data_IF_297480744946
#
_entry.id   IF_297480744946
#
_cell.length_a   1.000
_cell.length_b   1.000
_cell.length_c   1.000
_cell.angle_alpha   90.00
_cell.angle_beta   90.00
_cell.angle_gamma   90.00
#
_symmetry.space_group_name_H-M   'P 1'
#
loop_
_entity.id
_entity.type
_entity.pdbx_description
1 polymer ?
#
# COMPACT_ATOMS: atom_id res chain seq x y z
N UNK A 1 4.67 7.55 -13.10
CA UNK A 1 3.63 7.79 -12.02
C UNK A 1 4.15 8.51 -11.02
N UNK A 2 3.76 9.15 -10.22
CA UNK A 2 3.87 9.28 -8.63
C UNK A 2 3.36 9.06 -7.69
N UNK A 3 3.85 8.81 -6.67
CA UNK A 3 2.96 8.47 -5.01
C UNK A 3 1.99 9.95 -4.77
N UNK A 4 0.73 9.68 -4.52
CA UNK A 4 0.20 10.63 -3.37
C UNK A 4 0.49 10.79 -2.52
N UNK A 5 1.19 10.76 -1.61
CA UNK A 5 1.68 11.16 -0.47
C UNK A 5 3.28 12.18 -0.37
N UNK A 6 3.74 11.12 -0.87
CA UNK A 6 5.14 11.82 -1.27
C UNK A 6 5.40 12.20 -2.25
N UNK A 7 4.85 12.32 -3.47
CA UNK A 7 5.07 12.66 -4.90
C UNK A 7 6.57 11.59 -5.07
N UNK A 8 7.01 11.05 -4.92
CA UNK A 8 8.32 10.75 -5.66
C UNK A 8 7.88 9.98 -6.68
N UNK A 9 8.71 9.40 -7.31
CA UNK A 9 7.90 8.96 -8.61
C UNK A 9 8.12 7.12 -8.12
N UNK A 10 7.16 6.63 -8.51
CA UNK A 10 6.76 5.04 -8.14
C UNK A 10 6.08 3.95 -9.37
N UNK A 11 6.46 2.73 -9.20
CA UNK A 11 5.95 1.84 -10.30
C UNK A 11 4.90 1.43 -9.93
N UNK A 12 4.08 1.52 -10.39
CA UNK A 12 2.85 0.75 -10.24
C UNK A 12 2.74 -0.43 -11.00
N UNK A 13 2.62 -1.27 -10.14
CA UNK A 13 2.13 -2.60 -10.33
C UNK A 13 0.79 -2.96 -10.36
N UNK A 14 0.35 -4.58 -10.67
CA UNK A 14 -0.92 -5.48 -10.19
C UNK A 14 -0.53 -6.60 -9.94
N UNK A 15 -0.59 -6.66 -8.61
CA UNK A 15 -0.17 -7.89 -7.68
C UNK A 15 -1.21 -9.75 -8.61
N UNK A 16 -0.45 -10.60 -8.10
CA UNK A 16 -1.49 -11.38 -8.80
C UNK A 16 -3.18 -11.72 -8.25
N UNK A 17 -3.68 -11.12 -7.08
CA UNK A 17 -4.22 -11.00 -6.81
C UNK A 17 -5.25 -9.70 -7.35
N UNK A 18 -4.82 -8.99 -8.36
CA UNK A 18 -5.30 -8.32 -8.99
C UNK A 18 -5.22 -6.91 -8.31
N UNK A 19 -4.54 -6.64 -7.41
CA UNK A 19 -4.82 -5.60 -6.68
C UNK A 19 -3.53 -4.28 -7.15
N UNK A 20 -3.79 -3.24 -7.01
CA UNK A 20 -3.11 -2.31 -7.12
C UNK A 20 -1.54 -2.04 -6.04
N UNK A 21 -0.72 -2.43 -6.84
CA UNK A 21 0.88 -2.00 -5.26
C UNK A 21 1.58 -0.87 -6.17
N UNK A 22 2.45 -0.01 -5.46
CA UNK A 22 3.19 0.69 -5.48
C UNK A 22 4.49 0.07 -5.36
N UNK A 23 5.19 0.00 -6.02
CA UNK A 23 6.48 -0.34 -5.77
C UNK A 23 8.12 1.09 -5.56
N UNK A 24 9.10 1.24 -5.40
CA UNK A 24 9.78 2.02 -5.66
C UNK A 24 10.90 1.48 -7.39
N UNK A 25 10.65 2.81 -7.80
CA UNK A 25 11.04 3.19 -9.38
C UNK A 25 12.78 1.96 -9.27
N UNK A 26 13.39 2.47 -8.49
CA UNK A 26 14.82 2.00 -8.92
C UNK A 26 14.39 0.03 -8.01
N UNK A 27 15.32 -1.13 -8.93
CA UNK A 27 15.50 -2.42 -7.85
C UNK A 27 16.45 -2.54 -6.74
N UNK A 28 16.25 -2.87 -5.80
CA UNK A 28 16.76 -2.89 -4.95
C UNK A 28 17.03 -4.67 -4.74
N UNK A 29 18.25 -5.53 -4.01
CA UNK A 29 18.27 -6.67 -3.92
C UNK A 29 17.74 -6.83 -2.44
N UNK A 30 17.71 -6.34 -1.68
CA UNK A 30 16.86 -6.23 -0.55
C UNK A 30 15.38 -5.96 -0.92
N UNK A 31 15.09 -5.55 -1.80
CA UNK A 31 13.07 -5.84 -2.08
C UNK A 31 12.67 -7.48 -1.85
N UNK A 32 11.63 -7.10 -1.45
CA UNK A 32 11.00 -8.66 -1.31
C UNK A 32 9.73 -8.56 -2.55
N UNK A 33 9.69 -7.58 -3.30
CA UNK A 33 8.69 -7.80 -4.49
C UNK A 33 9.55 -8.20 -5.33
N UNK A 34 9.02 -9.18 -6.55
CA UNK A 34 9.71 -9.34 -7.57
C UNK A 34 8.46 -8.67 -8.83
N UNK A 35 9.19 -8.04 -9.23
CA UNK A 35 8.45 -7.01 -10.47
C UNK A 35 9.07 -7.73 -12.21
N UNK A 36 8.31 -7.63 -12.87
CA UNK A 36 8.37 -7.72 -14.27
C UNK A 36 7.29 -7.35 -15.32
N UNK A 37 7.47 -7.47 -16.57
CA UNK A 37 6.65 -7.11 -17.42
C UNK A 37 5.79 -8.20 -18.28
N UNK A 38 4.61 -8.29 -18.21
CA UNK A 38 4.07 -9.38 -18.64
C UNK A 38 3.76 -9.31 -20.34
N UNK A 39 3.16 -9.96 -21.08
CA UNK A 39 2.99 -10.13 -22.26
C UNK A 39 2.04 -9.16 -22.76
N UNK A 40 1.07 -8.69 -22.18
CA UNK A 40 0.27 -7.62 -22.31
C UNK A 40 1.10 -5.88 -21.93
N UNK A 41 2.24 -6.54 -21.79
CA UNK A 41 3.04 -4.81 -21.11
C UNK A 41 2.73 -4.15 -20.06
N UNK A 42 1.75 -5.08 -19.45
CA UNK A 42 1.49 -4.52 -18.02
C UNK A 42 2.40 -4.61 -16.90
N UNK A 43 3.08 -3.80 -15.84
CA UNK A 43 3.42 -4.68 -14.79
C UNK A 43 3.29 -5.01 -13.79
N UNK A 44 3.57 -6.27 -13.43
CA UNK A 44 3.20 -7.42 -13.11
C UNK A 44 3.80 -7.19 -10.97
N UNK A 45 3.40 -7.60 -10.09
CA UNK A 45 4.32 -7.90 -9.14
C UNK A 45 3.73 -9.59 -8.33
N UNK A 46 4.46 -10.18 -7.66
CA UNK A 46 4.27 -11.00 -6.83
C UNK A 46 5.46 -10.94 -5.80
N UNK A 47 5.25 -11.88 -4.49
CA UNK A 47 5.87 -12.42 -3.92
C UNK A 47 6.82 -13.51 -3.88
N UNK A 48 8.05 -13.35 -3.98
CA UNK A 48 9.03 -14.78 -3.78
C UNK A 48 8.74 -15.48 -2.92
N UNK A 49 8.94 -16.69 -2.92
CA UNK A 49 8.74 -17.61 -1.67
C UNK A 49 9.80 -18.48 -2.37
N UNK A 50 9.90 -19.67 -0.93
CA UNK A 50 11.08 -20.90 -1.25
C UNK A 50 11.12 -21.49 -2.63
N UNK A 51 9.58 -21.71 -2.56
CA UNK A 51 8.94 -23.13 -3.42
C UNK A 51 9.05 -22.43 -4.91
N UNK A 52 8.97 -20.91 -5.24
CA UNK A 52 8.67 -20.32 -6.55
C UNK A 52 9.85 -18.45 -5.91
N UNK A 53 10.92 -19.07 -5.99
CA UNK A 53 12.19 -18.05 -6.55
C UNK A 53 12.08 -17.04 -7.30
N UNK A 54 12.74 -16.23 -6.83
CA UNK A 54 12.98 -14.92 -8.00
C UNK A 54 13.18 -15.50 -9.68
N UNK A 55 12.58 -14.87 -10.64
CA UNK A 55 13.41 -15.80 -11.81
C UNK A 55 14.73 -14.96 -12.66
N UNK A 56 14.95 -15.13 -13.62
CA UNK A 56 16.49 -14.16 -14.23
C UNK A 56 15.74 -12.75 -15.00
N UNK A 57 13.99 -12.95 -14.73
CA UNK A 57 13.58 -11.62 -16.28
C UNK A 57 12.94 -11.33 -15.07
N UNK A 58 12.91 -11.42 -13.99
CA UNK A 58 12.50 -10.29 -12.46
C UNK A 58 13.27 -9.59 -12.04
N UNK A 59 12.97 -8.43 -11.25
CA UNK A 59 13.44 -7.50 -10.70
C UNK A 59 12.78 -7.11 -9.44
N UNK A 60 13.80 -7.69 -8.42
CA UNK A 60 13.30 -7.12 -6.69
C UNK A 60 13.06 -5.68 -6.31
N UNK A 61 12.12 -5.39 -6.07
CA UNK A 61 11.83 -3.95 -5.51
C UNK A 61 11.15 -3.64 -4.22
N UNK A 62 11.67 -2.87 -3.21
CA UNK A 62 10.82 -2.34 -2.18
C UNK A 62 9.60 -1.59 -2.43
N UNK A 63 8.73 -2.75 -1.97
CA UNK A 63 7.52 -1.51 -1.41
C UNK A 63 7.33 -0.67 -0.91
N UNK A 64 7.05 0.40 -2.02
CA UNK A 64 6.79 1.70 -1.91
C UNK A 64 6.17 2.32 -0.60
N UNK A 65 4.90 1.21 0.29
CA UNK A 65 4.38 1.84 1.67
C UNK A 65 5.31 1.42 2.46
N UNK A 66 6.62 0.92 2.66
CA UNK A 66 7.64 0.97 3.20
C UNK A 66 8.98 1.75 3.46
N UNK A 67 8.92 2.14 2.21
CA UNK A 67 9.87 3.45 1.80
C UNK A 67 9.20 5.21 2.16
N UNK A 68 8.26 5.20 1.83
CA UNK A 68 7.42 6.63 1.75
C UNK A 68 8.05 7.38 2.77
N UNK A 69 8.51 8.49 2.73
CA UNK A 69 8.42 9.61 3.70
C UNK A 69 7.43 10.48 3.64
N UNK A 70 6.25 10.06 2.73
CA UNK A 70 5.30 10.72 3.18
C UNK A 70 4.29 11.02 4.51
N UNK A 71 3.48 11.34 5.14
CA UNK A 71 2.47 11.66 6.44
C UNK A 71 2.13 10.36 6.27
N UNK A 72 2.42 9.19 6.83
CA UNK A 72 1.52 8.01 7.41
C UNK A 72 0.44 8.86 7.77
N UNK A 73 -0.92 7.86 6.80
CA UNK A 73 -2.23 8.05 7.68
C UNK A 73 -2.30 7.73 9.19
N UNK A 74 -2.54 8.66 9.97
CA UNK A 74 -2.82 8.47 11.35
C UNK A 74 -3.30 7.77 11.62
N UNK A 75 -3.45 6.52 11.44
CA UNK A 75 -4.30 5.53 12.43
C UNK A 75 -4.89 6.21 13.62
N UNK A 76 -6.00 6.12 13.27
CA UNK A 76 -6.89 7.45 14.23
C UNK A 76 -6.10 7.78 15.39
N UNK A 77 -5.76 9.29 15.68
CA UNK A 77 -5.92 9.39 17.18
C UNK A 77 -6.50 8.99 18.20
N UNK A 78 -5.84 8.06 18.89
CA UNK A 78 -7.00 7.38 19.55
C UNK A 78 -7.81 8.19 20.92
N UNK A 79 -9.52 7.85 20.18
CA UNK A 79 -10.00 8.67 20.74
C UNK A 79 -9.98 8.40 22.34
N UNK A 80 -10.33 9.96 23.08
CA UNK A 80 -9.62 9.59 24.35
C UNK A 80 -10.98 8.48 25.12
N UNK A 81 -10.72 7.30 25.97
CA UNK A 81 -11.60 6.60 26.50
C UNK A 81 -13.05 7.51 26.93
N UNK A 82 -12.67 8.57 27.51
CA UNK A 82 -13.72 9.67 28.10
C UNK A 82 -13.69 10.86 27.32
N UNK A 83 -14.94 11.38 26.38
CA UNK A 83 -14.96 12.64 26.07
C UNK A 83 -15.23 13.46 27.25
N UNK A 84 -14.93 14.49 27.13
CA UNK A 84 -15.30 15.60 28.07
C UNK A 84 -16.89 16.02 27.63
N UNK A 85 -17.63 16.43 29.15
CA UNK A 85 -18.78 16.35 28.94
C UNK A 85 -19.31 17.44 28.35
N UNK A 86 -20.37 17.72 27.32
CA UNK A 86 -21.01 18.15 26.02
C UNK A 86 -20.10 17.59 24.72
N UNK A 87 -19.24 16.53 25.13
CA UNK A 87 -18.72 16.45 22.97
C UNK A 87 -19.30 15.24 22.80
N UNK A 88 -19.70 15.14 21.64
CA UNK A 88 -20.33 13.70 21.16
C UNK A 88 -19.40 13.04 19.93
N UNK A 89 -18.92 11.98 19.79
CA UNK A 89 -18.63 11.08 19.19
C UNK A 89 -19.13 10.75 17.59
N UNK A 90 -18.71 12.24 17.11
CA UNK A 90 -19.45 12.25 15.37
C UNK A 90 -18.87 11.30 14.42
N UNK A 91 -18.10 10.42 15.05
CA UNK A 91 -17.72 9.04 13.96
C UNK A 91 -18.45 7.94 14.76
N UNK A 92 -19.00 7.67 16.10
CA UNK A 92 -19.94 6.81 16.46
C UNK A 92 -21.74 7.23 15.97
N UNK A 93 -21.69 8.68 15.88
CA UNK A 93 -22.76 9.09 15.12
C UNK A 93 -22.54 8.35 14.10
N UNK A 94 -22.04 8.68 12.65
CA UNK A 94 -22.27 7.75 11.39
C UNK A 94 -21.94 7.05 11.17
N UNK A 95 -21.19 5.92 12.07
CA UNK A 95 -21.37 4.49 12.04
C UNK A 95 -23.01 4.10 12.02
N UNK A 96 -23.36 4.74 13.35
CA UNK A 96 -24.67 4.28 13.32
C UNK A 96 -25.82 4.48 12.70
N UNK A 97 -25.62 5.92 11.77
CA UNK A 97 -26.57 6.34 10.77
C UNK A 97 -26.20 5.29 9.29
N UNK A 98 -25.03 4.60 9.00
CA UNK A 98 -24.85 3.61 8.18
C UNK A 98 -25.03 2.36 8.13
N UNK A 99 -25.73 2.12 9.75
CA UNK A 99 -26.55 0.87 9.58
C UNK A 99 -27.70 0.85 10.02
N UNK A 100 -28.15 2.08 10.34
CA UNK A 100 -30.13 2.18 9.91
C UNK A 100 -31.08 1.37 8.54
N UNK A 101 -31.30 0.51 8.58
CA UNK A 101 -32.82 0.04 7.62
C UNK A 101 -32.90 1.18 6.75
#
# INVERSE_FOLDING_TARGET
MQCPKCRRLVLWTTTEAGKRLAVDIEPDVEGNTAVYRNGTGTWVSRRPTDELPVMRWERLHKPHVATCPGPMPRHGRPVPPVLPPGVADMSAYRRKARGRP
#
